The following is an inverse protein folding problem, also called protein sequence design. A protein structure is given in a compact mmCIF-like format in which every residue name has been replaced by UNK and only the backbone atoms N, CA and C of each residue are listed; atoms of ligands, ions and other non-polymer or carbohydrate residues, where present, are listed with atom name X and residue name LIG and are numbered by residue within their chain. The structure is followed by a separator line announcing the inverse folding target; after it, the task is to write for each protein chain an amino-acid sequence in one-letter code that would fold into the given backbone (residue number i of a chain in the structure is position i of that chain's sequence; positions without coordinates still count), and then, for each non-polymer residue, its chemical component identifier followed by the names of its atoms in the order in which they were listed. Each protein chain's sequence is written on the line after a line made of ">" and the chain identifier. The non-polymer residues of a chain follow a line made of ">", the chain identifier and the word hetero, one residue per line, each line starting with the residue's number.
data_IF_350365569913
#
_entry.id   IF_350365569913
#
_cell.length_a   1.000
_cell.length_b   1.000
_cell.length_c   1.000
_cell.angle_alpha   90.00
_cell.angle_beta   90.00
_cell.angle_gamma   90.00
#
_symmetry.space_group_name_H-M   'P 1'
#
loop_
_entity.id
_entity.type
_entity.pdbx_description
1 polymer ?
#
# COMPACT_ATOMS: atom_id res chain seq x y z
N UNK A 1 47.47 32.56 40.01
CA UNK A 1 46.12 31.88 39.10
C UNK A 1 45.55 31.03 40.19
N UNK A 2 44.53 31.33 40.56
CA UNK A 2 44.18 30.93 42.20
C UNK A 2 43.59 29.06 41.59
N UNK A 3 43.80 27.99 41.80
CA UNK A 3 43.30 26.73 41.88
C UNK A 3 41.78 26.65 41.66
N UNK A 4 41.37 27.08 43.05
CA UNK A 4 40.22 27.35 43.05
C UNK A 4 39.16 28.07 41.89
N UNK A 5 39.83 29.07 41.11
CA UNK A 5 38.74 29.55 39.68
C UNK A 5 39.32 29.02 38.77
N UNK A 6 40.23 28.03 38.61
CA UNK A 6 40.58 27.15 37.66
C UNK A 6 39.22 26.15 37.75
N UNK A 7 39.03 25.53 38.70
CA UNK A 7 38.40 24.49 38.84
C UNK A 7 36.59 24.73 38.68
N UNK A 8 36.55 25.95 39.05
CA UNK A 8 35.32 26.61 39.11
C UNK A 8 35.12 27.17 37.70
N UNK A 9 36.23 27.46 36.77
CA UNK A 9 35.66 27.37 35.23
C UNK A 9 35.64 26.17 34.47
N UNK A 10 36.41 25.15 34.91
CA UNK A 10 36.18 24.09 34.62
C UNK A 10 35.17 23.25 34.46
N UNK A 11 34.22 23.54 35.45
CA UNK A 11 32.89 22.96 36.48
C UNK A 11 31.89 23.82 35.73
N UNK A 12 32.36 24.88 35.40
CA UNK A 12 31.19 25.86 34.34
C UNK A 12 31.06 25.56 33.33
N UNK A 13 32.15 24.91 32.06
CA UNK A 13 31.97 24.55 31.05
C UNK A 13 31.93 23.21 30.90
N UNK A 14 32.00 22.60 32.12
CA UNK A 14 31.23 21.28 31.81
C UNK A 14 29.67 20.96 31.81
N UNK A 15 29.52 21.99 33.04
CA UNK A 15 27.93 21.96 32.70
C UNK A 15 27.36 22.76 31.28
N UNK A 16 27.85 23.88 31.00
CA UNK A 16 27.78 23.97 29.60
C UNK A 16 27.80 23.00 28.34
N UNK A 17 28.28 21.73 28.90
CA UNK A 17 28.45 20.90 27.62
C UNK A 17 27.17 19.91 28.27
N UNK A 18 26.63 19.62 29.31
CA UNK A 18 25.49 18.85 29.69
C UNK A 18 24.52 19.51 28.92
N UNK A 19 24.28 21.23 29.06
CA UNK A 19 22.70 21.93 28.83
C UNK A 19 22.58 21.62 27.37
N UNK A 20 23.72 20.97 26.39
CA UNK A 20 23.45 21.04 24.68
C UNK A 20 22.52 20.47 23.97
N UNK A 21 21.95 19.13 25.04
CA UNK A 21 21.44 18.09 24.29
C UNK A 21 20.53 17.70 24.15
N UNK A 22 19.18 18.94 23.92
CA UNK A 22 17.85 18.91 22.88
C UNK A 22 18.24 18.24 21.52
N UNK A 23 18.65 17.30 20.80
CA UNK A 23 19.24 17.11 19.74
C UNK A 23 17.59 17.52 19.51
N UNK A 24 17.58 18.53 18.38
CA UNK A 24 16.33 19.06 17.33
C UNK A 24 16.61 17.64 16.48
N UNK A 25 15.82 16.43 16.46
CA UNK A 25 16.16 15.65 15.02
C UNK A 25 15.50 16.79 14.49
N UNK A 26 16.58 17.32 13.51
CA UNK A 26 16.18 17.97 12.10
C UNK A 26 15.91 16.97 10.82
N UNK A 27 14.50 16.43 10.70
CA UNK A 27 14.40 15.47 10.05
C UNK A 27 14.16 16.16 8.75
N UNK A 28 15.14 15.95 7.67
CA UNK A 28 15.24 16.17 6.43
C UNK A 28 14.57 16.04 5.40
N UNK A 29 13.58 14.87 5.94
CA UNK A 29 12.79 14.67 4.71
C UNK A 29 11.56 13.52 5.77
N UNK A 30 10.69 13.71 5.18
CA UNK A 30 9.17 13.00 5.53
C UNK A 30 9.65 11.21 6.12
N UNK A 31 8.97 10.91 7.22
CA UNK A 31 8.60 9.61 7.64
C UNK A 31 7.47 9.16 7.85
N UNK A 32 7.69 7.76 7.91
CA UNK A 32 6.21 6.70 7.71
C UNK A 32 5.21 7.43 9.20
N UNK A 33 6.25 7.63 10.12
CA UNK A 33 5.53 8.30 11.88
C UNK A 33 4.84 9.52 11.38
N UNK A 34 5.35 10.05 10.75
CA UNK A 34 4.73 12.08 10.14
C UNK A 34 3.10 11.47 9.71
N UNK A 35 2.61 12.49 10.51
CA UNK A 35 0.82 12.13 10.32
C UNK A 35 0.46 12.61 8.83
N UNK A 36 -0.37 12.28 8.26
CA UNK A 36 -0.65 12.81 6.98
C UNK A 36 -1.22 13.76 7.15
N UNK A 37 -1.11 14.76 5.54
CA UNK A 37 -1.22 16.25 5.74
C UNK A 37 -1.95 16.38 4.46
N UNK A 38 -3.30 17.08 4.79
CA UNK A 38 -3.85 17.91 3.60
C UNK A 38 -3.47 18.38 3.05
N UNK A 39 -3.43 18.75 1.76
CA UNK A 39 -2.89 19.60 1.16
C UNK A 39 -4.24 20.18 -0.21
N UNK A 40 -4.46 21.59 0.26
CA UNK A 40 -5.99 22.24 -0.62
C UNK A 40 -5.10 22.19 -1.83
N UNK A 41 -5.78 21.52 -3.14
CA UNK A 41 -5.70 21.79 -4.26
C UNK A 41 -6.25 23.26 -4.86
N UNK A 42 -7.81 23.31 -4.49
CA UNK A 42 -8.36 24.60 -5.10
C UNK A 42 -9.17 24.37 -4.64
N UNK A 43 -10.24 25.71 -4.22
CA UNK A 43 -10.90 26.06 -3.26
C UNK A 43 -10.95 26.97 -2.01
N UNK A 44 -11.87 27.25 -1.60
CA UNK A 44 -11.97 28.07 0.00
C UNK A 44 -13.42 27.66 0.75
N UNK A 45 -14.38 26.77 0.46
CA UNK A 45 -15.41 26.47 0.85
C UNK A 45 -14.50 25.44 2.13
N UNK A 46 -15.83 25.84 3.57
CA UNK A 46 -15.43 24.61 4.49
C UNK A 46 -15.88 23.11 4.60
N UNK A 47 -16.35 22.73 3.13
CA UNK A 47 -16.93 21.61 2.94
C UNK A 47 -15.65 21.46 1.88
N UNK A 48 -15.07 20.01 2.18
CA UNK A 48 -14.12 19.52 1.00
C UNK A 48 -14.39 18.08 0.26
N UNK A 49 -13.95 17.90 -0.73
CA UNK A 49 -13.83 16.94 -1.47
C UNK A 49 -12.40 16.16 -1.11
N UNK A 50 -12.54 14.92 -0.70
CA UNK A 50 -10.68 14.47 -0.49
C UNK A 50 -10.59 13.64 -1.99
N UNK A 51 -9.63 13.92 -2.39
CA UNK A 51 -8.82 13.31 -3.75
C UNK A 51 -7.82 12.22 -3.61
N UNK A 52 -7.85 10.82 -3.34
CA UNK A 52 -6.89 9.84 -3.07
C UNK A 52 -6.67 9.25 -3.98
N UNK A 53 -5.49 9.34 -4.63
CA UNK A 53 -4.87 8.50 -5.56
C UNK A 53 -4.80 7.13 -5.08
N UNK A 54 -4.80 6.32 -5.99
CA UNK A 54 -4.54 5.10 -6.28
C UNK A 54 -3.76 4.40 -7.44
N UNK A 55 -2.28 4.39 -6.76
CA UNK A 55 -1.13 4.47 -8.28
C UNK A 55 -0.53 3.16 -8.02
N UNK A 56 -0.26 2.37 -9.03
CA UNK A 56 0.68 1.25 -9.32
C UNK A 56 -0.17 0.11 -8.53
N UNK A 57 0.18 -1.09 -8.53
CA UNK A 57 0.20 -2.16 -8.16
C UNK A 57 -0.31 -2.37 -6.96
N UNK A 58 -1.80 -3.10 -6.71
CA UNK A 58 -2.37 -3.17 -5.57
C UNK A 58 -2.27 -4.26 -4.42
N UNK A 59 -1.25 -3.85 -3.53
CA UNK A 59 -0.83 -4.46 -2.51
C UNK A 59 -0.45 -4.14 -0.97
N UNK A 60 -0.67 -5.32 -0.03
CA UNK A 60 -0.71 -4.96 1.36
C UNK A 60 0.95 -5.17 1.85
N UNK A 61 1.67 -5.57 1.07
CA UNK A 61 3.10 -5.43 1.52
C UNK A 61 3.41 -3.91 0.96
N UNK A 62 4.41 -4.10 2.28
CA UNK A 62 5.32 -2.58 1.95
C UNK A 62 5.90 -2.58 1.01
N UNK A 63 6.31 -1.31 0.25
CA UNK A 63 7.01 -1.07 -0.75
C UNK A 63 8.25 -0.60 -0.55
N UNK A 64 9.33 -1.68 -1.00
CA UNK A 64 10.87 -1.35 -0.56
C UNK A 64 11.41 -0.20 -1.25
N UNK A 65 12.22 0.85 -1.18
CA UNK A 65 12.93 1.24 -1.70
C UNK A 65 14.05 1.42 -1.35
N UNK A 66 14.83 1.97 -2.28
CA UNK A 66 16.28 1.68 -1.76
C UNK A 66 17.06 2.61 -0.61
N UNK A 67 16.48 3.79 -0.31
CA UNK A 67 16.27 4.41 1.06
C UNK A 67 15.62 4.46 1.95
N UNK A 68 14.45 3.83 1.92
CA UNK A 68 13.48 3.66 2.44
C UNK A 68 12.18 2.69 1.98
N UNK A 69 11.27 2.33 3.18
CA UNK A 69 10.20 1.21 3.24
C UNK A 69 9.28 2.68 3.16
N UNK A 70 8.54 2.08 2.34
CA UNK A 70 7.30 3.15 2.05
C UNK A 70 5.86 1.85 2.45
N UNK A 71 4.50 2.36 2.96
CA UNK A 71 3.58 1.69 3.54
C UNK A 71 3.18 1.04 2.34
N UNK A 72 2.39 0.14 2.41
CA UNK A 72 1.59 -0.81 1.14
C UNK A 72 0.68 0.28 0.32
N UNK A 73 0.36 -0.05 -0.20
CA UNK A 73 -1.27 0.94 -1.17
C UNK A 73 -1.84 0.81 -0.71
N UNK A 74 -2.50 -0.34 0.06
CA UNK A 74 -3.50 -0.91 0.75
C UNK A 74 -3.77 0.16 1.87
N UNK A 75 -2.24 0.04 2.78
CA UNK A 75 -2.22 1.08 4.18
C UNK A 75 -2.41 2.40 3.78
N UNK A 76 -1.86 2.76 2.63
CA UNK A 76 -2.07 4.21 2.37
C UNK A 76 -3.48 4.58 2.33
N UNK A 77 -4.20 3.47 1.27
CA UNK A 77 -5.97 4.41 1.09
C UNK A 77 -7.05 4.42 2.23
N UNK A 78 -6.35 3.03 2.63
CA UNK A 78 -7.01 3.25 4.16
C UNK A 78 -6.95 3.97 5.44
N UNK A 79 -5.56 4.53 5.37
CA UNK A 79 -5.20 5.15 6.53
C UNK A 79 -5.88 6.55 6.27
N UNK A 80 -5.99 7.21 4.41
CA UNK A 80 -6.56 8.12 4.16
C UNK A 80 -7.95 8.20 4.57
N UNK A 81 -8.85 7.28 4.41
CA UNK A 81 -9.94 7.00 4.31
C UNK A 81 -10.59 7.33 5.76
N UNK A 82 -9.78 6.87 6.47
CA UNK A 82 -10.15 6.79 8.28
C UNK A 82 -9.91 8.10 8.58
N UNK A 83 -9.02 9.35 8.35
CA UNK A 83 -8.95 10.05 7.93
C UNK A 83 -10.50 10.91 8.24
N UNK A 84 -10.46 10.48 6.97
CA UNK A 84 -11.81 11.14 5.83
C UNK A 84 -13.26 11.14 6.98
N UNK A 85 -13.13 9.50 7.43
CA UNK A 85 -13.86 9.12 8.25
C UNK A 85 -14.61 9.71 9.33
N UNK A 86 -13.44 10.50 10.10
CA UNK A 86 -13.33 11.47 11.02
C UNK A 86 -13.87 12.89 11.22
N UNK A 87 -13.25 13.33 9.98
CA UNK A 87 -13.62 14.52 9.28
C UNK A 87 -14.34 14.95 8.86
N UNK A 88 -15.92 15.61 9.48
CA UNK A 88 -17.88 15.83 8.74
C UNK A 88 -17.39 16.83 7.49
N UNK A 89 -16.34 17.66 8.28
CA UNK A 89 -16.53 18.39 6.44
C UNK A 89 -16.17 17.66 5.32
N UNK A 90 -15.41 16.58 4.99
CA UNK A 90 -15.48 15.47 4.03
C UNK A 90 -16.93 15.24 3.81
N UNK A 91 -17.26 15.56 2.44
CA UNK A 91 -18.72 15.13 2.08
C UNK A 91 -18.77 14.34 0.67
N UNK A 92 -17.01 14.06 0.16
CA UNK A 92 -17.48 13.22 -0.69
C UNK A 92 -15.75 12.84 -1.13
N UNK A 93 -15.32 11.26 -1.33
CA UNK A 93 -13.77 11.36 -2.04
C UNK A 93 -14.03 10.60 -3.28
N UNK A 94 -12.86 11.13 -3.54
CA UNK A 94 -12.75 10.67 -5.60
C UNK A 94 -11.24 9.52 -4.97
N UNK A 95 -11.52 8.94 -5.72
CA UNK A 95 -10.49 8.01 -5.58
C UNK A 95 -9.94 8.34 -7.33
N UNK A 96 -8.89 8.46 -7.86
CA UNK A 96 -7.89 8.24 -8.49
C UNK A 96 -7.11 7.59 -9.24
N UNK A 97 -7.75 6.47 -9.78
CA UNK A 97 -7.47 5.15 -9.73
C UNK A 97 -6.66 5.19 -11.23
N UNK A 98 -5.12 4.49 -10.86
CA UNK A 98 -3.87 4.49 -11.69
C UNK A 98 -2.95 3.31 -11.43
N UNK A 99 -3.93 1.86 -12.13
CA UNK A 99 -3.44 0.64 -11.15
C UNK A 99 -3.62 -0.74 -12.00
N UNK A 100 -2.96 -1.34 -12.46
CA UNK A 100 -3.14 -2.61 -13.33
C UNK A 100 -3.81 -3.72 -12.51
N UNK A 101 -4.30 -3.02 -11.55
CA UNK A 101 -4.48 -4.03 -10.03
C UNK A 101 -3.58 -5.00 -9.11
N UNK A 102 -4.07 -5.66 -8.66
CA UNK A 102 -3.01 -6.74 -7.59
C UNK A 102 -3.46 -7.82 -7.17
N UNK A 103 -2.89 -8.26 -6.02
CA UNK A 103 -3.00 -9.41 -5.06
C UNK A 103 -4.84 -9.11 -4.89
N UNK A 104 -5.58 -10.38 -4.80
CA UNK A 104 -6.82 -10.95 -4.88
C UNK A 104 -7.76 -10.11 -3.56
N UNK A 105 -6.61 -10.46 -2.51
CA UNK A 105 -7.08 -10.07 -1.21
C UNK A 105 -6.86 -9.10 -0.86
N UNK A 106 -5.47 -8.23 -1.64
CA UNK A 106 -5.31 -6.85 -1.49
C UNK A 106 -6.94 -5.66 -2.08
N UNK A 107 -7.28 -6.58 -3.17
CA UNK A 107 -8.32 -5.61 -3.78
C UNK A 107 -9.22 -5.73 -2.78
N UNK A 108 -9.61 -6.76 -2.45
CA UNK A 108 -10.97 -6.81 -1.80
C UNK A 108 -10.79 -6.10 -0.28
N UNK A 109 -9.80 -6.14 0.67
CA UNK A 109 -9.67 -5.44 1.64
C UNK A 109 -10.03 -3.74 0.99
N UNK A 110 -9.29 -3.78 0.07
CA UNK A 110 -9.55 -1.90 -0.42
C UNK A 110 -11.14 -1.69 -0.57
N UNK A 111 -11.86 -2.90 -2.03
CA UNK A 111 -13.54 -3.10 -1.68
C UNK A 111 -14.07 -2.72 -0.66
N UNK A 112 -13.82 -3.62 0.69
CA UNK A 112 -14.57 -3.15 1.47
C UNK A 112 -14.36 -2.77 2.52
N UNK A 113 -13.44 -1.69 2.87
CA UNK A 113 -12.75 -0.46 3.11
C UNK A 113 -13.46 0.61 2.32
N UNK A 114 -13.46 0.49 0.89
CA UNK A 114 -14.31 1.94 0.34
C UNK A 114 -15.88 1.80 0.97
N UNK A 115 -16.55 0.42 0.75
CA UNK A 115 -18.07 0.21 1.08
C UNK A 115 -18.57 0.89 2.44
N UNK A 116 -17.11 0.49 3.73
CA UNK A 116 -17.36 0.70 4.55
C UNK A 116 -17.32 2.20 4.92
N UNK A 117 -16.62 3.09 4.31
CA UNK A 117 -16.51 3.88 4.63
C UNK A 117 -17.66 4.66 4.18
N UNK A 118 -18.11 4.51 2.80
CA UNK A 118 -19.32 4.94 2.59
C UNK A 118 -20.87 4.68 3.55
N UNK A 119 -20.90 3.66 3.96
CA UNK A 119 -21.62 3.26 4.67
C UNK A 119 -22.23 4.08 6.27
N UNK A 120 -20.67 4.12 6.67
CA UNK A 120 -20.20 5.33 8.15
C UNK A 120 -20.33 6.45 7.85
N UNK A 121 -20.18 6.80 6.50
CA UNK A 121 -20.57 8.61 6.53
C UNK A 121 -21.32 9.21 5.65
N UNK A 122 -22.12 8.12 4.95
CA UNK A 122 -22.70 8.60 4.19
C UNK A 122 -22.56 9.50 2.89
N UNK A 123 -20.73 9.42 3.03
CA UNK A 123 -20.46 10.38 2.24
C UNK A 123 -20.44 9.59 0.44
N UNK A 124 -20.89 11.17 -0.38
CA UNK A 124 -20.63 10.48 -1.90
C UNK A 124 -19.00 10.03 -2.25
N UNK A 125 -18.89 8.47 -2.86
CA UNK A 125 -17.73 8.31 -3.49
C UNK A 125 -17.75 8.16 -5.15
N UNK A 126 -16.64 8.24 -5.72
CA UNK A 126 -16.71 9.13 -6.81
C UNK A 126 -15.14 8.55 -7.30
N UNK A 127 -15.02 7.49 -8.53
CA UNK A 127 -13.86 6.71 -9.15
C UNK A 127 -13.70 7.86 -10.15
N UNK A 128 -12.58 8.10 -10.72
CA UNK A 128 -11.53 8.57 -11.33
C UNK A 128 -10.66 7.60 -12.32
N UNK A 129 -10.84 6.81 -12.94
CA UNK A 129 -10.21 5.70 -13.72
C UNK A 129 -9.05 6.80 -14.77
N UNK A 130 -8.01 6.74 -14.24
CA UNK A 130 -6.76 7.09 -15.44
C UNK A 130 -5.93 7.03 -16.30
N UNK A 131 -4.87 6.53 -16.70
CA UNK A 131 -4.34 5.88 -17.76
C UNK A 131 -4.81 4.13 -17.31
N UNK A 132 -4.86 3.84 -16.44
CA UNK A 132 -4.72 2.01 -16.23
C UNK A 132 -5.77 1.60 -15.49
N UNK A 133 -7.18 1.50 -15.09
CA UNK A 133 -8.22 0.61 -14.20
C UNK A 133 -8.35 -0.60 -14.56
N UNK A 134 -7.60 -1.79 -14.23
CA UNK A 134 -7.84 -2.98 -14.54
C UNK A 134 -7.42 -4.02 -13.69
N UNK A 135 -8.17 -4.96 -13.60
CA UNK A 135 -8.71 -6.32 -12.81
C UNK A 135 -9.03 -5.58 -11.75
N UNK A 136 -7.54 -5.63 -10.29
CA UNK A 136 -8.28 -5.53 -8.98
C UNK A 136 -8.74 -3.80 -9.08
N UNK A 137 -7.80 -2.70 -9.86
CA UNK A 137 -8.08 -1.64 -10.21
C UNK A 137 -9.74 -1.18 -10.65
N UNK A 138 -10.01 -2.12 -11.40
CA UNK A 138 -11.75 -1.79 -11.54
C UNK A 138 -12.24 -2.49 -10.88
N UNK A 139 -11.92 -3.52 -9.70
CA UNK A 139 -12.54 -3.86 -8.74
C UNK A 139 -12.86 -3.08 -7.86
N UNK A 140 -11.91 -2.50 -6.93
CA UNK A 140 -12.31 -1.24 -6.12
C UNK A 140 -13.18 -0.56 -6.41
N UNK A 141 -13.46 -0.33 -7.72
CA UNK A 141 -13.97 1.28 -8.11
C UNK A 141 -15.34 0.70 -8.01
N UNK A 142 -15.77 -0.56 -8.03
CA UNK A 142 -17.32 -1.12 -8.24
C UNK A 142 -17.94 -0.18 -6.69
N UNK A 143 -17.47 -0.12 -5.64
CA UNK A 143 -18.80 0.64 -4.28
C UNK A 143 -18.47 1.98 -4.48
N UNK A 144 -18.26 2.57 -5.23
CA UNK A 144 -18.19 4.33 -6.02
C UNK A 144 -19.51 4.22 -6.39
N UNK A 145 -20.30 5.39 -5.85
CA UNK A 145 -21.74 6.18 -6.27
C UNK A 145 -21.42 6.65 -7.85
N UNK A 146 -20.28 6.95 -8.18
CA UNK A 146 -20.21 7.00 -9.68
C UNK A 146 -18.78 6.55 -10.37
N UNK A 147 -18.63 6.24 -11.70
CA UNK A 147 -17.57 5.77 -12.17
C UNK A 147 -17.00 6.32 -13.63
N UNK A 148 -15.89 7.30 -13.79
CA UNK A 148 -15.75 8.40 -14.88
C UNK A 148 -14.48 7.85 -15.11
N UNK A 149 -14.48 7.36 -16.46
CA UNK A 149 -12.89 6.76 -17.17
C UNK A 149 -12.61 8.09 -18.16
N UNK A 150 -11.49 7.82 -18.26
CA UNK A 150 -10.57 9.19 -19.44
C UNK A 150 -10.98 8.08 -20.45
N UNK A 151 -11.18 9.11 -22.13
CA UNK A 151 -11.54 7.94 -22.63
C UNK A 151 -10.43 7.22 -23.69
N UNK A 152 -9.37 7.29 -22.81
CA UNK A 152 -8.17 6.56 -23.10
C UNK A 152 -7.49 5.63 -22.31
N UNK A 153 -8.67 5.52 -21.41
CA UNK A 153 -8.49 4.28 -20.10
C UNK A 153 -8.07 3.13 -20.70
N UNK A 154 -7.52 2.44 -20.32
CA UNK A 154 -7.45 0.80 -20.32
C UNK A 154 -8.10 0.26 -18.81
N UNK A 155 -9.40 -0.30 -18.95
CA UNK A 155 -9.95 -1.15 -17.94
C UNK A 155 -10.62 -2.17 -18.43
N UNK A 156 -11.08 -2.81 -17.19
CA UNK A 156 -11.56 -4.56 -17.42
C UNK A 156 -10.62 -5.33 -16.98
N UNK A 157 -10.52 -6.12 -17.69
CA UNK A 157 -9.61 -7.94 -17.37
C UNK A 157 -10.06 -8.07 -15.83
N UNK A 158 -11.23 -7.95 -16.11
CA UNK A 158 -11.63 -8.83 -14.18
C UNK A 158 -11.56 -10.34 -14.01
N UNK A 159 -10.54 -10.81 -13.44
CA UNK A 159 -10.15 -12.34 -13.37
C UNK A 159 -9.33 -12.58 -12.15
N UNK A 160 -8.84 -14.04 -12.36
CA UNK A 160 -8.12 -14.58 -11.22
C UNK A 160 -6.33 -15.26 -11.95
N UNK A 161 -5.51 -14.68 -12.10
CA UNK A 161 -4.89 -15.48 -12.61
C UNK A 161 -3.39 -16.18 -11.80
N UNK A 162 -3.66 -17.58 -11.68
CA UNK A 162 -2.20 -18.25 -11.08
C UNK A 162 -1.78 -18.70 -12.38
N UNK A 163 -0.42 -18.45 -12.54
CA UNK A 163 0.57 -18.38 -12.54
C UNK A 163 1.57 -19.89 -12.20
N UNK A 164 1.66 -21.17 -13.00
CA UNK A 164 2.62 -22.11 -12.66
C UNK A 164 3.11 -21.99 -13.85
N UNK A 165 4.88 -21.79 -13.61
CA UNK A 165 5.91 -22.35 -14.37
C UNK A 165 5.87 -23.99 -13.58
N UNK A 166 6.22 -24.99 -15.32
CA UNK A 166 6.50 -26.20 -15.60
C UNK A 166 8.24 -26.40 -15.71
N UNK A 167 9.19 -26.80 -14.94
CA UNK A 167 10.62 -27.06 -15.54
C UNK A 167 10.89 -28.40 -15.32
N UNK A 168 9.61 -28.96 -15.38
CA UNK A 168 9.98 -30.72 -15.29
C UNK A 168 10.82 -30.93 -16.79
N UNK A 169 10.33 -30.76 -18.15
CA UNK A 169 11.78 -30.99 -19.10
C UNK A 169 12.64 -30.58 -19.28
N UNK A 170 13.34 -29.43 -18.28
CA UNK A 170 14.54 -28.37 -18.48
C UNK A 170 15.54 -29.95 -17.41
N UNK A 171 14.53 -30.29 -16.33
CA UNK A 171 15.09 -31.39 -14.91
C UNK A 171 15.42 -32.84 -15.88
N UNK A 172 14.73 -33.37 -16.86
CA UNK A 172 14.90 -34.27 -17.97
C UNK A 172 16.19 -34.30 -18.69
N UNK A 173 16.07 -32.91 -19.49
CA UNK A 173 17.36 -33.05 -19.74
C UNK A 173 18.85 -32.71 -19.57
N UNK A 174 18.73 -32.21 -18.20
CA UNK A 174 20.09 -32.20 -17.19
C UNK A 174 20.08 -33.46 -16.45
N UNK A 175 19.44 -34.60 -16.42
CA UNK A 175 19.39 -35.61 -16.05
C UNK A 175 19.39 -35.18 -13.95
N UNK A 176 18.83 -34.00 -13.79
CA UNK A 176 18.11 -34.14 -12.32
C UNK A 176 16.48 -34.76 -11.86
N UNK A 177 16.29 -35.48 -10.97
CA UNK A 177 14.86 -36.22 -10.61
C UNK A 177 14.97 -35.57 -9.02
N UNK A 178 13.85 -35.28 -8.58
CA UNK A 178 13.08 -34.76 -7.45
C UNK A 178 11.60 -35.94 -7.21
N UNK A 179 12.63 -36.53 -5.42
CA UNK A 179 11.74 -37.17 -4.71
C UNK A 179 10.86 -36.49 -3.42
N UNK A 180 9.64 -37.13 -3.66
CA UNK A 180 8.94 -35.99 -2.66
C UNK A 180 8.13 -36.79 -2.03
N UNK A 181 8.59 -36.76 -0.30
CA UNK A 181 7.35 -37.50 0.57
C UNK A 181 6.56 -36.04 1.32
N UNK A 182 5.37 -36.37 1.03
CA UNK A 182 4.20 -35.80 1.73
C UNK A 182 3.83 -36.44 2.53
N UNK A 183 2.66 -35.86 3.36
CA UNK A 183 1.74 -36.25 4.29
C UNK A 183 0.20 -36.18 3.74
N UNK A 184 0.31 -35.38 2.49
CA UNK A 184 -1.01 -35.45 2.07
C UNK A 184 -1.17 -35.21 0.41
N UNK A 185 -1.69 -36.06 0.14
CA UNK A 185 -2.32 -35.91 -1.49
C UNK A 185 -1.80 -34.91 -2.28
N UNK A 186 -2.60 -33.37 -1.78
CA UNK A 186 -2.42 -32.52 -2.47
C UNK A 186 -1.24 -30.92 -1.95
N UNK A 187 -0.66 -31.83 -1.46
CA UNK A 187 0.49 -31.29 -0.20
C UNK A 187 1.71 -30.17 -1.38
N UNK A 188 1.69 -30.89 -2.36
CA UNK A 188 2.92 -30.42 -3.11
C UNK A 188 1.99 -29.81 -4.83
N UNK A 189 0.58 -29.67 -4.40
CA UNK A 189 0.02 -29.20 -6.03
C UNK A 189 0.68 -27.91 -6.05
N UNK A 190 0.84 -27.44 -7.41
CA UNK A 190 1.46 -26.53 -7.98
C UNK A 190 2.47 -26.46 -7.98
N UNK A 191 3.45 -27.04 -7.44
CA UNK A 191 5.09 -27.39 -7.81
C UNK A 191 5.77 -27.61 -8.61
N UNK A 192 6.91 -27.09 -9.63
CA UNK A 192 7.02 -26.64 -11.08
C UNK A 192 7.66 -27.63 -11.39
N UNK A 193 8.52 -28.81 -10.34
CA UNK A 193 8.64 -30.27 -10.62
C UNK A 193 8.06 -31.18 -11.20
N UNK A 194 6.80 -31.69 -10.93
CA UNK A 194 5.89 -32.26 -11.72
C UNK A 194 4.60 -31.97 -12.36
N UNK A 195 4.07 -32.38 -13.41
CA UNK A 195 3.12 -32.45 -13.90
C UNK A 195 1.48 -32.17 -12.75
N UNK A 196 0.85 -31.53 -13.09
CA UNK A 196 -0.82 -31.19 -12.33
C UNK A 196 -1.54 -32.21 -12.52
N UNK A 197 -2.05 -33.28 -11.32
CA UNK A 197 -2.98 -34.47 -11.91
C UNK A 197 -4.05 -33.36 -12.67
N UNK A 198 -5.15 -34.96 -12.83
CA UNK A 198 -6.38 -34.39 -13.62
C UNK A 198 -7.32 -34.30 -12.49
N UNK A 199 -7.07 -33.93 -11.57
CA UNK A 199 -7.69 -33.73 -10.27
C UNK A 199 -7.66 -31.83 -10.19
N UNK A 200 -5.88 -31.84 -9.74
CA UNK A 200 -5.28 -30.31 -9.35
C UNK A 200 -5.78 -30.05 -10.33
N UNK A 201 -6.50 -30.11 -11.61
CA UNK A 201 -6.44 -29.00 -12.40
C UNK A 201 -7.81 -29.00 -12.29
N UNK A 202 -9.01 -29.42 -11.67
CA UNK A 202 -10.02 -28.83 -11.49
C UNK A 202 -10.44 -28.14 -10.10
N UNK A 203 -9.50 -27.90 -9.33
CA UNK A 203 -8.98 -27.11 -7.97
C UNK A 203 -8.71 -25.88 -8.29
#
# INVERSE_FOLDING_TARGET
>A
MNMQKTILLALVVISLIFVGCTATKIRLFPSQADPLRECTLEGKADQKILVIPVRGVISDNPREGFIRTRPSLVQEVVSQLRLAQDDKKVKAVVLKVDSPGGSVTASDILFNEILTFKEKTGAKVVVAMMGLAASGGYYISLPADFIFAHPTTLTGSVGVIFLRTKVTGLMEKIGVGVEVNKSGIHKDMGMPYRPATAEEKKI
#
